data_IF_016775231073
#
_entry.id   IF_016775231073
#
_cell.length_a   1.000
_cell.length_b   1.000
_cell.length_c   1.000
_cell.angle_alpha   90.00
_cell.angle_beta   90.00
_cell.angle_gamma   90.00
#
_symmetry.space_group_name_H-M   'P 1'
#
loop_
_entity.id
_entity.type
_entity.pdbx_description
1 polymer ?
#
# COMPACT_ATOMS: atom_id res chain seq x y z
N UNK A 1 -31.31 -7.11 12.12
CA UNK A 1 -30.64 -6.74 11.08
C UNK A 1 -28.89 -6.88 10.90
N UNK A 2 -28.52 -7.98 10.41
CA UNK A 2 -26.76 -8.00 10.48
C UNK A 2 -25.95 -6.84 10.21
N UNK A 3 -24.74 -6.88 10.56
CA UNK A 3 -23.93 -5.83 10.60
C UNK A 3 -23.07 -5.48 9.30
N UNK A 4 -23.55 -7.07 8.55
CA UNK A 4 -23.25 -7.11 7.01
C UNK A 4 -23.51 -6.07 6.16
N UNK A 5 -24.64 -5.14 6.88
CA UNK A 5 -25.63 -4.45 5.26
C UNK A 5 -25.59 -3.17 6.18
N UNK A 6 -24.51 -2.54 7.05
CA UNK A 6 -24.51 -1.29 8.01
C UNK A 6 -23.59 -0.59 6.80
N UNK A 7 -24.02 0.96 6.91
CA UNK A 7 -22.78 1.84 6.61
C UNK A 7 -21.49 1.60 6.85
N UNK A 8 -20.24 1.32 6.32
CA UNK A 8 -18.99 1.25 6.44
C UNK A 8 -18.40 2.97 7.18
N UNK A 9 -17.45 2.60 8.32
CA UNK A 9 -17.13 3.33 9.07
C UNK A 9 -15.99 3.78 8.39
N UNK A 10 -15.50 5.09 8.12
CA UNK A 10 -14.40 5.72 7.60
C UNK A 10 -13.04 5.81 9.03
N UNK A 11 -11.94 4.89 8.56
CA UNK A 11 -11.13 5.18 9.21
C UNK A 11 -9.35 5.41 8.76
N UNK A 12 -9.00 6.42 9.49
CA UNK A 12 -7.42 6.35 8.93
C UNK A 12 -7.05 5.64 10.11
N UNK A 13 -5.54 5.14 9.50
CA UNK A 13 -4.64 4.66 10.14
C UNK A 13 -3.16 4.57 9.75
N UNK A 14 -1.83 4.75 10.74
CA UNK A 14 -0.23 4.61 10.43
C UNK A 14 -0.09 3.34 11.26
N UNK A 15 0.32 2.74 9.91
CA UNK A 15 0.61 1.52 9.96
C UNK A 15 2.29 1.46 10.48
N UNK A 16 2.95 0.36 10.76
CA UNK A 16 4.35 0.09 10.89
C UNK A 16 5.61 0.19 10.38
N UNK A 17 6.24 1.17 10.79
CA UNK A 17 7.53 1.19 10.12
C UNK A 17 8.09 -0.26 9.92
N UNK A 18 8.29 -0.73 8.38
CA UNK A 18 9.12 -1.74 8.64
C UNK A 18 10.93 -1.61 8.80
N UNK A 19 11.34 -2.15 9.29
CA UNK A 19 13.20 -2.18 9.03
C UNK A 19 13.54 -2.47 7.75
N UNK A 20 15.07 -1.87 7.74
CA UNK A 20 14.89 -1.19 6.56
C UNK A 20 15.46 -2.97 6.00
N UNK A 21 15.15 -2.26 4.44
CA UNK A 21 14.95 -3.93 3.30
C UNK A 21 14.11 -4.65 3.57
N UNK A 22 12.83 -3.81 4.24
CA UNK A 22 11.74 -5.05 4.60
C UNK A 22 10.60 -4.29 3.77
N UNK A 23 9.47 -4.70 3.23
CA UNK A 23 8.30 -4.18 3.03
C UNK A 23 7.37 -4.05 3.95
N UNK A 24 6.49 -2.99 3.56
CA UNK A 24 5.11 -2.86 4.03
C UNK A 24 4.58 -3.78 4.42
N UNK A 25 3.87 -4.39 5.09
CA UNK A 25 2.72 -5.71 5.67
C UNK A 25 1.69 -5.37 6.66
N UNK A 26 0.53 -4.34 6.34
CA UNK A 26 -0.63 -4.91 7.06
C UNK A 26 -2.26 -5.42 6.89
N UNK A 27 -2.18 -6.09 7.85
CA UNK A 27 -3.35 -7.25 7.93
C UNK A 27 -4.45 -6.50 8.09
N UNK A 28 -5.07 -6.99 7.74
CA UNK A 28 -6.83 -6.45 8.19
C UNK A 28 -7.50 -7.72 8.98
N UNK A 29 -7.73 -6.98 10.00
CA UNK A 29 -8.16 -7.99 11.53
C UNK A 29 -9.48 -8.56 11.27
N UNK A 30 -8.84 -9.57 11.88
CA UNK A 30 -10.24 -10.44 12.14
C UNK A 30 -11.90 -9.92 12.57
N UNK A 31 -12.73 -10.40 11.71
CA UNK A 31 -13.79 -9.89 12.04
C UNK A 31 -14.46 -8.39 11.53
N UNK A 32 -13.38 -8.05 10.72
CA UNK A 32 -13.57 -6.99 9.71
C UNK A 32 -13.23 -7.05 8.47
N UNK A 33 -13.68 -6.14 7.71
CA UNK A 33 -13.77 -6.29 6.21
C UNK A 33 -13.10 -4.92 5.50
N UNK A 34 -12.35 -4.44 5.42
CA UNK A 34 -11.25 -3.40 4.66
C UNK A 34 -12.37 -2.72 3.19
N UNK A 35 -12.38 -1.70 2.87
CA UNK A 35 -12.09 -1.08 1.32
C UNK A 35 -11.26 -0.17 1.49
N UNK A 36 -10.00 -0.66 0.85
CA UNK A 36 -8.77 0.20 0.26
C UNK A 36 -8.92 1.76 0.04
N UNK A 37 -9.22 3.08 0.69
CA UNK A 37 -9.14 3.68 -0.14
C UNK A 37 -8.39 4.81 -0.67
N UNK A 38 -7.47 4.52 0.00
CA UNK A 38 -5.93 5.58 -0.07
C UNK A 38 -4.59 4.99 1.04
N UNK A 39 -3.52 4.73 -0.11
CA UNK A 39 -2.37 4.91 1.01
C UNK A 39 -1.09 5.64 0.26
N UNK A 40 -0.67 6.43 1.81
CA UNK A 40 0.80 7.00 1.24
C UNK A 40 1.70 6.38 2.10
N UNK A 41 2.65 6.41 1.48
CA UNK A 41 4.38 6.06 2.40
C UNK A 41 5.28 6.37 1.25
N UNK A 42 6.60 6.51 2.10
CA UNK A 42 7.51 7.01 1.52
C UNK A 42 8.55 6.07 0.91
N UNK A 43 9.22 5.93 0.16
CA UNK A 43 10.59 4.70 -0.19
C UNK A 43 11.56 5.95 0.34
N UNK A 44 12.57 5.37 1.39
CA UNK A 44 14.33 6.06 0.96
C UNK A 44 15.03 5.32 0.95
N UNK A 45 15.31 5.65 -0.78
CA UNK A 45 15.83 4.66 -2.00
C UNK A 45 18.11 5.13 -0.61
N UNK A 46 18.40 3.83 -0.69
CA UNK A 46 20.21 3.80 -0.58
C UNK A 46 21.12 4.18 -1.59
N UNK A 47 22.04 4.74 -1.37
CA UNK A 47 23.22 4.88 -2.44
C UNK A 47 23.21 4.16 -3.05
N UNK A 48 23.49 2.87 -2.88
CA UNK A 48 23.79 1.51 -3.68
C UNK A 48 23.03 1.75 -5.18
N UNK A 49 23.83 1.28 -5.74
CA UNK A 49 23.36 2.02 -7.54
C UNK A 49 22.04 0.46 -7.51
N UNK A 50 21.15 0.70 -8.23
CA UNK A 50 20.20 -0.16 -8.43
C UNK A 50 18.61 0.63 -8.88
N UNK A 51 18.04 -0.40 -9.70
CA UNK A 51 17.09 -0.11 -9.82
C UNK A 51 15.52 -0.66 -9.06
N UNK A 52 14.87 0.62 -8.79
CA UNK A 52 13.52 -0.14 -7.65
C UNK A 52 12.58 0.24 -8.25
N UNK A 53 11.43 -0.63 -8.36
CA UNK A 53 10.11 -1.07 -9.15
C UNK A 53 9.41 -1.51 -7.93
N UNK A 54 9.06 -0.18 -7.03
CA UNK A 54 7.50 -0.71 -5.84
C UNK A 54 6.44 -1.19 -6.69
N UNK A 55 5.72 -1.49 -6.20
CA UNK A 55 4.26 -1.98 -6.28
C UNK A 55 3.62 -2.36 -4.84
N UNK A 56 2.40 -2.02 -4.93
CA UNK A 56 1.13 -2.50 -3.84
C UNK A 56 0.81 -3.63 -4.39
N UNK A 57 0.39 -4.93 -3.19
CA UNK A 57 0.17 -5.90 -3.22
C UNK A 57 -1.39 -6.22 -2.36
N UNK A 58 -2.42 -6.80 -3.07
CA UNK A 58 -3.90 -6.67 -2.62
C UNK A 58 -3.94 -7.85 -2.22
N UNK A 59 -5.02 -8.57 -1.04
CA UNK A 59 -5.90 -9.41 -0.95
C UNK A 59 -4.88 -10.85 -0.07
N UNK A 60 -5.27 -12.31 -0.30
CA UNK A 60 -4.71 -13.31 0.19
C UNK A 60 -2.89 -12.85 0.80
N UNK A 61 -2.78 -13.40 1.32
CA UNK A 61 -1.08 -13.24 1.49
C UNK A 61 -0.65 -14.95 0.61
N UNK A 62 -1.23 -16.11 0.07
CA UNK A 62 -1.13 -16.73 -0.50
C UNK A 62 -1.98 -16.63 -2.15
N UNK A 63 -2.69 -16.03 -2.31
CA UNK A 63 -2.95 -15.67 -3.55
C UNK A 63 -3.47 -13.79 -3.85
N UNK A 64 -2.80 -13.66 -3.67
CA UNK A 64 -2.80 -11.71 -4.04
C UNK A 64 -3.54 -11.81 -5.22
N UNK A 65 -4.77 -10.38 -5.38
CA UNK A 65 -5.83 -10.57 -6.66
C UNK A 65 -5.52 -9.47 -7.02
N UNK A 66 -4.60 -8.47 -6.56
CA UNK A 66 -4.39 -7.02 -6.66
C UNK A 66 -2.58 -7.16 -6.72
N UNK A 67 -2.52 -6.74 -7.93
CA UNK A 67 -0.91 -5.84 -7.95
C UNK A 67 -0.86 -4.71 -9.33
N UNK A 68 -0.35 -3.47 -8.21
CA UNK A 68 -0.43 -2.34 -8.61
C UNK A 68 1.03 -1.64 -8.96
N UNK A 69 2.15 -2.23 -9.78
CA UNK A 69 3.20 -1.02 -10.04
C UNK A 69 3.33 0.44 -9.86
N UNK A 70 3.92 1.19 -9.56
CA UNK A 70 4.64 2.14 -10.21
C UNK A 70 5.05 2.44 -11.40
N UNK A 71 4.63 4.19 -11.86
CA UNK A 71 5.11 3.84 -13.36
C UNK A 71 7.17 3.68 -13.66
N UNK A 72 7.24 4.77 -12.72
CA UNK A 72 8.70 4.78 -13.16
C UNK A 72 9.60 4.02 -11.94
N UNK A 73 11.17 3.63 -12.52
CA UNK A 73 11.76 3.35 -11.60
C UNK A 73 12.44 4.22 -10.40
N UNK A 74 13.02 3.82 -9.82
CA UNK A 74 13.30 4.75 -8.39
C UNK A 74 15.11 5.17 -8.40
N UNK A 75 15.43 5.94 -8.64
CA UNK A 75 17.46 6.21 -8.21
C UNK A 75 17.59 6.23 -6.90
N UNK A 76 19.12 5.74 -7.14
CA UNK A 76 20.06 6.19 -5.70
C UNK A 76 19.90 7.49 -4.91
N UNK A 77 19.65 6.95 -3.21
CA UNK A 77 19.63 8.22 -2.74
C UNK A 77 19.03 9.36 -2.98
N UNK A 78 17.48 9.01 -2.82
CA UNK A 78 16.70 9.41 -2.80
C UNK A 78 15.33 9.51 -2.30
N UNK A 79 14.38 10.11 -1.85
CA UNK A 79 13.16 9.86 -0.98
C UNK A 79 12.03 10.12 -2.22
N UNK A 80 11.44 8.91 -1.68
CA UNK A 80 9.75 8.78 -2.90
C UNK A 80 8.77 9.02 -2.04
N UNK A 81 7.82 9.75 -2.44
CA UNK A 81 6.35 9.40 -1.89
C UNK A 81 5.40 8.78 -3.26
N UNK A 82 5.27 8.24 -2.54
CA UNK A 82 4.23 6.89 -2.67
C UNK A 82 2.75 6.61 -2.43
N UNK A 83 1.59 7.06 -3.58
CA UNK A 83 0.42 7.47 -3.17
C UNK A 83 0.10 6.10 -3.87
N UNK A 84 -1.27 5.46 -3.82
CA UNK A 84 -1.75 4.11 -3.71
C UNK A 84 -3.37 4.89 -3.75
N UNK A 85 -4.33 4.89 -4.87
CA UNK A 85 -5.37 5.48 -4.35
C UNK A 85 -6.87 5.46 -5.21
N UNK A 86 -8.10 5.23 -4.69
CA UNK A 86 -9.12 5.05 -5.78
C UNK A 86 -9.16 5.83 -6.62
N UNK A 87 -9.24 5.97 -8.13
CA UNK A 87 -9.79 6.63 -8.85
C UNK A 87 -8.66 7.94 -8.79
N UNK A 88 -7.50 7.81 -8.87
CA UNK A 88 -6.43 8.89 -8.53
C UNK A 88 -5.92 8.45 -10.17
N UNK A 89 -5.22 9.67 -10.62
CA UNK A 89 -4.96 9.12 -12.01
C UNK A 89 -3.15 9.11 -11.99
N UNK A 90 -2.85 7.90 -13.17
CA UNK A 90 -1.63 7.75 -12.94
C UNK A 90 -1.02 9.20 -13.18
N UNK A 91 -0.11 9.59 -12.28
CA UNK A 91 0.85 10.48 -12.17
C UNK A 91 1.90 10.17 -11.71
N UNK A 92 3.04 9.85 -12.62
CA UNK A 92 4.72 9.51 -12.60
C UNK A 92 5.07 10.66 -13.68
N UNK A 93 5.92 11.78 -12.86
CA UNK A 93 6.22 12.88 -12.68
C UNK A 93 7.68 13.03 -12.57
N UNK A 94 8.76 12.55 -13.87
CA UNK A 94 9.95 12.41 -14.16
C UNK A 94 11.24 12.82 -13.51
N UNK A 95 10.27 14.36 -12.99
CA UNK A 95 11.32 15.06 -12.33
C UNK A 95 11.09 15.47 -10.53
N UNK A 96 9.53 14.89 -10.43
CA UNK A 96 9.45 14.90 -8.78
C UNK A 96 9.39 13.55 -8.28
N UNK A 97 10.05 13.93 -6.82
CA UNK A 97 10.19 12.29 -5.85
C UNK A 97 8.41 11.82 -6.03
N UNK A 98 7.58 11.81 -6.11
CA UNK A 98 6.50 11.77 -6.10
C UNK A 98 5.57 10.91 -7.04
N UNK A 99 5.15 9.82 -6.78
CA UNK A 99 4.44 8.75 -7.69
C UNK A 99 2.74 8.47 -6.85
N UNK A 100 1.91 8.78 -7.86
CA UNK A 100 0.46 8.53 -7.50
C UNK A 100 -0.08 7.65 -8.65
N UNK A 101 -0.49 6.07 -7.98
CA UNK A 101 -1.07 4.97 -8.56
C UNK A 101 -2.66 4.90 -8.67
N UNK A 102 -3.85 4.38 -9.58
CA UNK A 102 -4.43 4.45 -9.43
C UNK A 102 -4.91 2.63 -8.62
N UNK A 103 -5.55 2.00 -7.60
CA UNK A 103 -6.43 1.08 -7.16
C UNK A 103 -7.87 0.87 -7.53
N UNK A 104 -8.28 -0.41 -7.71
CA UNK A 104 -9.87 -0.49 -8.05
C UNK A 104 -11.00 0.19 -7.47
N UNK A 105 -11.69 0.63 -7.48
CA UNK A 105 -12.62 1.07 -6.65
C UNK A 105 -13.32 -0.25 -5.84
N UNK A 106 -13.35 0.00 -4.76
CA UNK A 106 -14.29 -1.26 -4.18
C UNK A 106 -13.06 -2.12 -3.97
N UNK A 107 -11.78 -2.09 -3.91
CA UNK A 107 -10.54 -2.84 -3.42
C UNK A 107 -10.77 -3.39 -2.08
N UNK A 108 -11.91 -4.30 -2.28
CA UNK A 108 -12.24 -4.99 -0.70
C UNK A 108 -11.32 -6.08 -0.24
N UNK A 109 -10.59 -6.05 1.23
CA UNK A 109 -10.07 -7.07 1.69
C UNK A 109 -10.78 -7.74 2.64
N UNK A 110 -10.74 -9.01 2.82
CA UNK A 110 -11.55 -9.73 3.91
C UNK A 110 -10.57 -9.74 5.33
N UNK A 111 -11.16 -10.44 6.22
CA UNK A 111 -10.05 -10.87 7.69
C UNK A 111 -8.55 -11.50 7.65
N UNK A 112 -8.60 -11.30 7.71
CA UNK A 112 -6.27 -12.32 7.55
C UNK A 112 -5.58 -11.51 5.79
N UNK A 113 -6.69 -10.86 4.67
CA UNK A 113 -6.22 -10.35 3.75
C UNK A 113 -5.24 -9.12 4.19
N UNK A 114 -4.33 -9.01 3.22
CA UNK A 114 -2.93 -8.07 3.39
C UNK A 114 -2.96 -6.85 2.59
N UNK A 115 -2.89 -5.96 2.91
CA UNK A 115 -2.04 -4.69 2.34
C UNK A 115 -0.52 -4.63 2.33
N UNK A 116 -0.17 -5.02 1.30
CA UNK A 116 1.52 -5.24 1.21
C UNK A 116 2.64 -4.39 0.14
N UNK A 117 3.76 -4.46 0.32
CA UNK A 117 4.30 -3.34 -0.75
C UNK A 117 5.60 -4.85 -1.24
N UNK A 118 5.90 -4.88 -2.68
CA UNK A 118 7.19 -5.50 -3.21
C UNK A 118 7.89 -4.64 -3.87
N UNK A 119 9.08 -4.98 -3.80
CA UNK A 119 10.21 -4.01 -4.25
C UNK A 119 10.83 -4.63 -5.45
N UNK A 120 10.96 -4.41 -6.60
CA UNK A 120 11.88 -5.22 -7.58
C UNK A 120 13.14 -4.28 -7.02
N UNK A 121 14.42 -4.87 -6.58
CA UNK A 121 15.56 -4.49 -6.71
C UNK A 121 16.07 -3.73 -5.37
N UNK A 122 15.42 -3.88 -4.53
CA UNK A 122 15.35 -3.36 -2.89
C UNK A 122 16.63 -3.93 -2.62
N UNK A 123 17.33 -2.71 -1.99
CA UNK A 123 19.05 -2.84 -1.40
C UNK A 123 18.52 -2.72 0.58
N UNK A 124 19.91 -3.16 0.75
CA UNK A 124 19.93 -3.36 2.59
C UNK A 124 19.49 -1.99 3.15
N UNK A 125 19.96 -1.39 2.35
CA UNK A 125 19.43 0.37 3.18
C UNK A 125 18.35 0.96 2.87
N UNK A 126 17.38 0.31 2.09
CA UNK A 126 16.25 1.43 1.32
C UNK A 126 15.58 1.01 2.56
N UNK A 127 14.73 1.77 3.04
CA UNK A 127 13.80 2.39 4.21
C UNK A 127 12.48 2.76 3.60
N UNK A 128 11.49 2.22 3.80
CA UNK A 128 10.08 2.65 3.99
C UNK A 128 9.89 3.42 5.23
N UNK A 129 8.87 4.52 5.23
CA UNK A 129 7.97 4.88 6.50
C UNK A 129 6.91 3.83 6.36
N UNK A 130 6.35 4.58 7.65
CA UNK A 130 5.15 3.75 8.35
C UNK A 130 4.19 4.13 7.22
N UNK A 131 2.92 3.44 6.69
CA UNK A 131 2.04 4.03 5.91
C UNK A 131 1.58 5.25 6.70
N UNK A 132 0.16 5.88 5.94
CA UNK A 132 -0.48 6.03 6.51
C UNK A 132 -2.07 5.85 5.36
N UNK A 133 -2.91 5.49 5.60
CA UNK A 133 -4.21 4.86 4.96
C UNK A 133 -5.51 4.85 5.36
N UNK A 134 -5.88 5.16 4.37
CA UNK A 134 -7.49 5.34 4.89
C UNK A 134 -8.49 4.02 4.14
N UNK A 135 -9.67 3.52 5.27
CA UNK A 135 -10.53 2.95 4.61
C UNK A 135 -11.64 2.82 5.24
N UNK A 136 -12.62 2.41 4.54
CA UNK A 136 -13.83 1.91 4.37
C UNK A 136 -14.42 0.54 5.08
N UNK A 137 -14.22 1.11 6.67
CA UNK A 137 -14.34 -0.78 7.54
C UNK A 137 -15.78 -1.09 7.85
N UNK A 138 -16.24 -2.36 7.61
CA UNK A 138 -17.62 -3.59 7.99
C UNK A 138 -16.89 -3.80 9.09
N UNK A 139 -17.29 -4.23 9.89
CA UNK A 139 -17.36 -4.78 11.76
C UNK A 139 -18.01 -6.59 11.07
N UNK A 140 -17.69 -7.26 10.74
CA UNK A 140 -18.41 -8.78 10.32
C UNK A 140 -18.26 -9.32 11.46
N UNK A 141 -19.62 -9.62 11.86
CA UNK A 141 -20.02 -11.02 13.29
C UNK A 141 -19.53 -12.63 12.68
N UNK A 142 -18.11 -12.85 13.46
CA UNK A 142 -18.07 -13.96 12.90
C UNK A 142 -18.99 -15.36 13.52
#
# INVERSE_FOLDING_TARGET
MSATEGEPAVRSFVGTTPAAASEISESVPTGARWELVSLVTQLTTSAVAGTRTPLIVLGNPAAPWGLFPVFQTFGNSVVWTLTWGQAVSAVGQGSSTCEAMSIPVAARLLGGHTIKTITAGMQAGDQYSAPQYVVREWLEVG
#
